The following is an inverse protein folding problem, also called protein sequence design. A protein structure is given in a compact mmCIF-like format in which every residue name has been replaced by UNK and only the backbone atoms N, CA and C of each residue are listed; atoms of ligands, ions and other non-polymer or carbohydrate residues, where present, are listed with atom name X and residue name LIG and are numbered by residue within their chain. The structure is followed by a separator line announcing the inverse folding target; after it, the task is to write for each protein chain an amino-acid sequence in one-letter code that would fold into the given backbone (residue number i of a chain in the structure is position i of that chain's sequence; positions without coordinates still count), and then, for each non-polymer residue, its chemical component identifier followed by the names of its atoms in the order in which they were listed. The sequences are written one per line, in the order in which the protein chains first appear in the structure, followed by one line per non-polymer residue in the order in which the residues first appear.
data_IF_320586030326
#
_entry.id   IF_320586030326
#
_cell.length_a   1.000
_cell.length_b   1.000
_cell.length_c   1.000
_cell.angle_alpha   90.00
_cell.angle_beta   90.00
_cell.angle_gamma   90.00
#
_symmetry.space_group_name_H-M   'P 1'
#
loop_
_entity.id
_entity.type
_entity.pdbx_description
1 polymer ?
#
# COMPACT_ATOMS: atom_id res chain seq x y z
N UNK A 1 13.72 -5.56 17.98
CA UNK A 1 13.32 -6.31 16.29
C UNK A 1 14.35 -6.39 15.67
N UNK A 2 14.91 -7.72 15.19
CA UNK A 2 16.33 -8.04 14.45
C UNK A 2 16.48 -8.13 12.97
N UNK A 3 17.30 -7.72 12.75
CA UNK A 3 18.00 -7.12 11.43
C UNK A 3 17.11 -7.98 10.11
N UNK A 4 16.99 -9.30 10.46
CA UNK A 4 16.14 -10.19 9.15
C UNK A 4 14.86 -9.85 9.02
N UNK A 5 13.86 -9.53 10.00
CA UNK A 5 12.53 -8.68 10.00
C UNK A 5 12.61 -7.72 9.09
N UNK A 6 13.84 -6.81 9.41
CA UNK A 6 13.49 -5.27 8.57
C UNK A 6 13.86 -5.28 6.85
N UNK A 7 14.43 -6.70 6.48
CA UNK A 7 14.75 -7.28 5.08
C UNK A 7 13.72 -7.91 4.67
N UNK A 8 12.93 -8.97 5.68
CA UNK A 8 11.18 -9.25 4.77
C UNK A 8 10.72 -8.37 5.11
N UNK A 9 10.52 -7.04 5.72
CA UNK A 9 9.38 -6.39 5.73
C UNK A 9 9.93 -5.30 4.51
N UNK A 10 11.03 -5.07 3.89
CA UNK A 10 11.10 -4.17 3.47
C UNK A 10 10.86 -4.63 1.96
N UNK A 11 10.99 -5.99 2.37
CA UNK A 11 10.70 -6.79 0.44
C UNK A 11 9.45 -7.31 0.30
N UNK A 12 8.26 -7.25 1.07
CA UNK A 12 6.97 -7.48 1.02
C UNK A 12 6.47 -5.99 0.87
N UNK A 13 6.77 -4.47 1.71
CA UNK A 13 6.58 -3.74 1.72
C UNK A 13 6.58 -2.82 0.22
N UNK A 14 8.21 -3.30 -1.18
CA UNK A 14 8.09 -3.15 -2.38
C UNK A 14 7.12 -4.15 -2.94
N UNK A 15 6.68 -5.13 -3.05
CA UNK A 15 6.01 -6.34 -3.40
C UNK A 15 4.47 -5.29 -3.62
N UNK A 16 4.04 -5.11 -2.08
CA UNK A 16 2.36 -4.62 -2.05
C UNK A 16 2.41 -3.59 -2.80
N UNK A 17 4.01 -2.24 -2.68
CA UNK A 17 4.12 -1.30 -3.35
C UNK A 17 3.57 -1.48 -4.74
N UNK A 18 4.23 -2.10 -5.56
CA UNK A 18 4.56 -2.40 -6.79
C UNK A 18 3.08 -3.29 -7.38
N UNK A 19 2.34 -3.54 -6.76
CA UNK A 19 0.66 -3.99 -6.58
C UNK A 19 0.10 -3.31 -6.86
N UNK A 20 -0.01 -2.28 -5.95
CA UNK A 20 -0.99 -1.03 -5.40
C UNK A 20 -0.70 0.09 -7.18
N UNK A 21 0.46 0.01 -7.10
CA UNK A 21 0.74 0.67 -8.66
C UNK A 21 0.76 -0.08 -10.05
N UNK A 22 0.81 -0.86 -10.26
CA UNK A 22 0.48 -1.42 -11.41
C UNK A 22 -0.98 -1.74 -11.91
N UNK A 23 -1.30 -2.48 -10.60
CA UNK A 23 -3.26 -2.40 -10.95
C UNK A 23 -4.06 -1.53 -10.33
N UNK A 24 -3.95 -0.71 -9.90
CA UNK A 24 -4.74 0.89 -9.20
C UNK A 24 -4.16 1.84 -9.69
N UNK A 25 -3.36 2.00 -10.08
CA UNK A 25 -2.78 3.49 -10.28
C UNK A 25 -2.30 4.09 -9.11
N UNK A 26 -2.03 3.11 -7.96
CA UNK A 26 -1.93 4.01 -6.86
C UNK A 26 -0.07 3.98 -6.04
N UNK A 27 -0.06 5.09 -5.95
CA UNK A 27 1.29 5.15 -5.03
C UNK A 27 1.39 5.82 -4.12
N UNK A 28 1.68 4.51 -2.80
CA UNK A 28 1.31 4.41 -1.56
C UNK A 28 2.69 4.78 -0.98
N UNK A 29 2.60 5.31 0.46
CA UNK A 29 3.92 4.86 1.13
C UNK A 29 5.05 5.62 0.84
N UNK A 30 5.01 6.47 0.12
CA UNK A 30 6.13 7.36 -0.35
C UNK A 30 6.22 8.89 0.19
N UNK A 31 7.29 9.47 0.76
CA UNK A 31 7.34 10.92 0.83
C UNK A 31 7.19 11.80 0.42
N UNK A 32 5.82 12.66 1.00
CA UNK A 32 5.74 13.97 -0.24
C UNK A 32 6.85 14.82 -0.61
N UNK A 33 7.19 15.70 -1.56
CA UNK A 33 8.31 16.38 -1.97
C UNK A 33 8.68 17.51 -0.77
N UNK A 34 7.87 18.04 0.08
CA UNK A 34 8.16 18.86 1.24
C UNK A 34 8.31 18.26 2.18
N UNK A 35 8.76 16.86 2.93
CA UNK A 35 8.94 16.30 3.39
C UNK A 35 8.43 16.29 5.00
N UNK A 36 7.07 16.41 4.70
CA UNK A 36 6.20 15.92 5.73
C UNK A 36 4.91 15.32 4.75
N UNK A 37 4.72 14.43 5.94
CA UNK A 37 3.80 13.06 5.27
C UNK A 37 3.42 12.54 4.33
N UNK A 38 3.17 11.15 3.49
CA UNK A 38 3.12 10.64 3.06
C UNK A 38 2.22 10.61 1.63
N UNK A 39 2.49 10.18 0.35
CA UNK A 39 1.33 9.81 -0.54
C UNK A 39 -0.14 9.12 -0.06
N UNK A 40 -0.26 9.07 1.18
CA UNK A 40 -1.44 8.20 1.59
C UNK A 40 -2.10 9.74 2.06
N UNK A 41 -2.93 10.07 0.86
CA UNK A 41 -3.88 11.04 1.27
C UNK A 41 -5.17 10.53 0.92
N UNK A 42 -6.28 11.62 1.10
CA UNK A 42 -7.28 10.96 1.21
C UNK A 42 -8.20 10.82 -0.02
N UNK A 43 -7.08 11.32 -1.12
CA UNK A 43 -7.48 11.08 -2.43
C UNK A 43 -7.25 9.43 -2.59
N UNK A 44 -5.81 9.34 -2.27
CA UNK A 44 -5.42 8.03 -2.00
C UNK A 44 -6.27 6.53 -1.34
N UNK A 45 -7.04 7.35 -0.19
CA UNK A 45 -8.10 5.99 0.71
C UNK A 45 -9.10 6.07 -0.38
N UNK A 46 -9.38 7.47 -0.65
CA UNK A 46 -10.96 7.01 -1.66
C UNK A 46 -10.45 6.04 -2.56
N UNK A 47 -9.70 6.25 -3.76
CA UNK A 47 -9.73 5.48 -4.60
C UNK A 47 -9.25 4.06 -3.93
N UNK A 48 -8.61 3.56 -2.91
CA UNK A 48 -7.79 2.28 -2.54
C UNK A 48 -9.24 1.71 -2.50
N UNK A 49 -10.07 2.03 -1.58
CA UNK A 49 -11.67 1.81 -1.21
C UNK A 49 -12.74 1.56 -2.55
N UNK A 50 -12.39 2.26 -3.70
CA UNK A 50 -12.98 2.15 -4.61
C UNK A 50 -13.74 0.65 -5.04
N UNK A 51 -12.52 -0.21 -5.08
CA UNK A 51 -12.48 -1.27 -4.89
C UNK A 51 -11.69 -2.29 -4.34
N UNK A 52 -12.36 -2.94 -3.15
CA UNK A 52 -12.18 -3.39 -2.07
C UNK A 52 -11.54 -5.11 -2.28
N UNK A 53 -12.14 -5.52 -3.52
CA UNK A 53 -11.47 -7.02 -3.93
C UNK A 53 -10.20 -7.02 -4.47
N UNK A 54 -9.74 -5.73 -5.35
CA UNK A 54 -8.75 -5.87 -5.98
C UNK A 54 -7.25 -5.03 -5.03
N UNK A 55 -7.81 -4.48 -3.81
CA UNK A 55 -7.36 -3.47 -2.32
C UNK A 55 -6.87 -4.71 -1.52
N UNK A 56 -7.47 -5.81 -1.64
CA UNK A 56 -7.37 -6.99 -0.92
C UNK A 56 -6.60 -8.57 -1.60
N UNK A 57 -6.39 -8.05 -2.15
CA UNK A 57 -5.80 -8.98 -3.35
C UNK A 57 -4.10 -8.20 -3.24
N UNK A 58 -3.83 -7.52 -3.33
CA UNK A 58 -2.70 -6.27 -3.36
C UNK A 58 -2.23 -6.45 -2.24
N UNK A 59 -3.27 -6.31 -1.33
CA UNK A 59 -2.56 -6.58 0.18
C UNK A 59 -2.32 -7.76 0.56
N UNK A 60 -3.17 -8.86 0.12
CA UNK A 60 -3.02 -10.32 0.53
C UNK A 60 -3.72 -10.41 1.65
N UNK A 61 -4.87 -9.76 2.24
CA UNK A 61 -5.46 -9.99 2.87
C UNK A 61 -6.83 -10.52 2.66
N UNK A 62 -7.88 -10.96 3.39
CA UNK A 62 -9.49 -11.05 3.51
C UNK A 62 -10.18 -9.51 3.16
N UNK A 63 -11.23 -9.95 1.87
CA UNK A 63 -11.64 -8.82 1.31
C UNK A 63 -13.01 -8.74 2.76
N UNK A 64 -13.32 -9.46 3.49
CA UNK A 64 -14.09 -9.18 4.88
C UNK A 64 -13.53 -8.02 5.16
N UNK A 65 -12.27 -7.55 5.42
CA UNK A 65 -11.98 -6.82 6.54
C UNK A 65 -11.88 -5.37 5.68
N UNK A 66 -12.16 -4.83 4.52
CA UNK A 66 -12.10 -3.65 3.65
C UNK A 66 -13.57 -3.54 3.09
N UNK A 67 -14.57 -3.91 3.71
CA UNK A 67 -16.17 -4.13 2.89
C UNK A 67 -17.07 -4.07 4.16
#
# INVERSE_FOLDING_TARGET
RNKSHKIVFANRKKIIQACLWEKMGLRVDKPKSGGFGSTNDGNTARRAFKDPNLFAQCLRLDVKFLT
#
